data_IF_501991086961
#
_entry.id   IF_501991086961
#
_cell.length_a   1.000
_cell.length_b   1.000
_cell.length_c   1.000
_cell.angle_alpha   90.00
_cell.angle_beta   90.00
_cell.angle_gamma   90.00
#
_symmetry.space_group_name_H-M   'P 1'
#
loop_
_entity.id
_entity.type
_entity.pdbx_description
1 polymer ?
#
# COMPACT_ATOMS: atom_id res chain seq x y z
N UNK A 1 40.76 47.45 -1.89
CA UNK A 1 39.14 48.34 -3.15
C UNK A 1 37.98 47.93 -2.90
N UNK A 2 37.40 48.64 -1.86
CA UNK A 2 35.81 48.58 -1.51
C UNK A 2 34.88 48.46 -2.97
N UNK A 3 34.25 47.04 -2.93
CA UNK A 3 33.53 46.97 -3.86
C UNK A 3 32.26 47.87 -4.05
N UNK A 4 31.85 48.49 -4.22
CA UNK A 4 30.55 49.75 -4.28
C UNK A 4 29.90 49.12 -5.07
N UNK A 5 28.81 47.80 -4.13
CA UNK A 5 27.85 47.61 -4.75
C UNK A 5 26.59 48.63 -4.97
N UNK A 6 25.87 48.92 -6.32
CA UNK A 6 24.63 49.44 -6.33
C UNK A 6 23.86 48.76 -5.09
N UNK A 7 23.27 50.45 -4.54
CA UNK A 7 21.82 50.06 -3.82
C UNK A 7 20.76 49.40 -4.14
N UNK A 8 20.72 48.88 -5.68
CA UNK A 8 19.94 48.63 -6.62
C UNK A 8 20.38 46.84 -6.15
N UNK A 9 21.37 46.79 -6.19
CA UNK A 9 22.05 45.02 -6.19
C UNK A 9 21.71 44.44 -4.72
N UNK A 10 21.90 45.37 -3.59
CA UNK A 10 21.73 44.95 -2.16
C UNK A 10 20.08 44.74 -2.18
N UNK A 11 19.38 45.64 -2.14
CA UNK A 11 17.77 45.66 -1.87
C UNK A 11 17.70 44.07 -2.94
N UNK A 12 18.35 43.36 -4.62
CA UNK A 12 17.56 42.58 -4.82
C UNK A 12 18.30 41.46 -4.35
N UNK A 13 19.12 41.69 -3.40
CA UNK A 13 20.06 40.37 -3.00
C UNK A 13 18.68 40.02 -1.47
N UNK A 14 18.67 41.24 -1.02
CA UNK A 14 18.18 40.91 0.28
C UNK A 14 16.95 40.17 0.31
N UNK A 15 16.02 40.87 -1.04
CA UNK A 15 14.77 40.46 -1.57
C UNK A 15 14.90 39.00 -2.10
N UNK A 16 16.05 38.01 -2.58
CA UNK A 16 16.23 37.26 -3.19
C UNK A 16 16.70 36.14 -2.38
N UNK A 17 17.23 36.49 -1.27
CA UNK A 17 17.85 36.06 0.06
C UNK A 17 16.55 35.50 1.57
N UNK A 18 15.51 36.11 1.21
CA UNK A 18 14.41 36.44 1.67
C UNK A 18 13.84 35.40 1.90
N UNK A 19 13.37 35.55 0.18
CA UNK A 19 12.49 34.63 -1.05
C UNK A 19 13.34 33.64 -0.92
N UNK A 20 14.00 32.96 -1.44
CA UNK A 20 14.95 31.64 -1.07
C UNK A 20 14.94 30.87 0.13
N UNK A 21 14.46 31.81 1.56
CA UNK A 21 14.91 31.42 2.89
C UNK A 21 13.56 31.15 2.77
N UNK A 22 12.38 31.93 2.91
CA UNK A 22 10.70 31.20 2.65
C UNK A 22 10.75 29.95 1.90
N UNK A 23 11.01 29.83 0.30
CA UNK A 23 11.12 28.95 -0.42
C UNK A 23 11.72 27.25 0.35
N UNK A 24 12.80 27.64 0.75
CA UNK A 24 13.44 26.21 1.45
C UNK A 24 12.45 25.56 2.67
N UNK A 25 12.18 26.55 3.22
CA UNK A 25 11.74 26.39 4.61
C UNK A 25 9.72 25.53 3.94
N UNK A 26 9.30 25.89 3.25
CA UNK A 26 8.21 25.51 2.46
C UNK A 26 8.44 24.20 2.19
N UNK A 27 9.50 24.06 1.50
CA UNK A 27 9.71 22.61 0.57
C UNK A 27 10.44 21.60 1.48
N UNK A 28 10.76 22.39 2.70
CA UNK A 28 11.27 21.38 3.73
C UNK A 28 9.93 20.79 4.30
N UNK A 29 9.18 21.44 5.05
CA UNK A 29 7.86 21.55 5.11
C UNK A 29 6.99 20.82 4.41
N UNK A 30 6.65 20.84 3.43
CA UNK A 30 5.78 19.81 2.24
C UNK A 30 6.43 18.54 2.53
N UNK A 31 7.69 17.99 2.23
CA UNK A 31 8.14 16.94 2.10
C UNK A 31 7.83 16.20 3.45
N UNK A 32 8.22 16.94 3.89
CA UNK A 32 7.58 16.08 5.94
C UNK A 32 6.07 15.52 6.07
N UNK A 33 5.27 16.72 5.52
CA UNK A 33 4.29 16.37 5.35
C UNK A 33 3.49 15.53 4.51
N UNK A 34 3.91 15.65 3.18
CA UNK A 34 3.48 14.32 1.73
C UNK A 34 3.47 12.97 2.21
N UNK A 35 4.81 12.94 3.56
CA UNK A 35 4.91 11.34 3.52
C UNK A 35 3.56 11.01 4.57
N UNK A 36 3.60 11.92 5.43
CA UNK A 36 2.41 11.33 6.40
C UNK A 36 0.89 11.03 6.10
N UNK A 37 0.91 11.88 4.79
CA UNK A 37 -0.46 11.54 3.86
C UNK A 37 -0.42 10.75 2.83
N UNK A 38 1.06 10.14 2.51
CA UNK A 38 1.17 8.98 1.42
C UNK A 38 0.93 7.43 2.53
N UNK A 39 1.01 7.84 4.06
CA UNK A 39 1.23 6.60 4.21
C UNK A 39 -0.12 6.26 5.14
N UNK A 40 -1.15 7.51 5.23
CA UNK A 40 -2.31 7.31 5.91
C UNK A 40 -3.12 6.98 4.41
N UNK A 41 -2.71 7.22 3.34
CA UNK A 41 -3.65 7.04 2.16
C UNK A 41 -3.09 5.67 1.43
N UNK A 42 -2.08 5.06 1.31
CA UNK A 42 -1.49 3.82 1.27
C UNK A 42 -2.67 2.81 2.18
N UNK A 43 -2.72 3.11 3.20
CA UNK A 43 -2.82 2.09 4.08
C UNK A 43 -4.67 2.27 3.92
N UNK A 44 -5.44 2.88 3.86
CA UNK A 44 -6.95 3.60 3.63
C UNK A 44 -7.04 2.55 1.87
N UNK A 45 -6.41 3.18 1.26
CA UNK A 45 -6.22 1.94 -0.20
C UNK A 45 -5.85 0.74 -0.54
N UNK A 46 -5.56 0.09 0.69
CA UNK A 46 -4.89 -1.28 1.07
C UNK A 46 -6.05 -1.73 1.84
N UNK A 47 -6.34 -1.48 2.34
CA UNK A 47 -7.17 -1.83 3.29
C UNK A 47 -8.98 -1.83 2.22
N UNK A 48 -9.20 -0.85 1.90
CA UNK A 48 -10.25 -0.85 0.65
C UNK A 48 -10.25 -2.03 0.16
N UNK A 49 -9.18 -1.96 -0.90
CA UNK A 49 -8.81 -3.11 -2.22
C UNK A 49 -8.81 -4.31 -1.16
N UNK A 50 -8.11 -4.92 0.16
CA UNK A 50 -8.22 -6.32 0.41
C UNK A 50 -10.12 -6.48 0.76
N UNK A 51 -10.71 -5.72 1.17
CA UNK A 51 -12.17 -6.02 1.37
C UNK A 51 -12.80 -6.06 -0.13
N UNK A 52 -12.73 -5.34 -0.55
CA UNK A 52 -13.25 -4.96 -2.04
C UNK A 52 -12.38 -6.53 -2.82
N UNK A 53 -11.63 -7.12 -2.52
CA UNK A 53 -11.15 -8.02 -3.65
C UNK A 53 -12.31 -9.63 -2.69
N UNK A 54 -12.43 -9.45 -0.90
CA UNK A 54 -12.78 -10.63 -0.54
C UNK A 54 -14.36 -10.31 -0.63
N UNK A 55 -15.09 -9.24 -0.72
CA UNK A 55 -16.20 -9.37 -0.90
C UNK A 55 -17.00 -9.69 -2.61
N UNK A 56 -16.00 -9.53 -3.61
CA UNK A 56 -15.63 -9.81 -4.80
C UNK A 56 -15.48 -11.50 -4.55
N UNK A 57 -15.23 -12.04 -3.84
CA UNK A 57 -14.79 -13.38 -3.56
C UNK A 57 -16.17 -13.99 -3.15
N UNK A 58 -16.83 -13.41 -2.20
CA UNK A 58 -17.96 -13.76 -1.77
C UNK A 58 -19.30 -13.79 -2.86
N UNK A 59 -19.25 -13.07 -3.38
CA UNK A 59 -20.03 -12.85 -4.65
C UNK A 59 -20.05 -13.90 -5.63
N UNK A 60 -18.99 -14.14 -6.04
CA UNK A 60 -18.53 -15.16 -6.73
C UNK A 60 -18.98 -16.67 -6.00
N UNK A 61 -18.85 -16.70 -5.02
CA UNK A 61 -19.42 -17.59 -3.99
C UNK A 61 -20.88 -17.90 -4.17
N UNK A 62 -21.57 -16.84 -4.05
CA UNK A 62 -23.11 -16.66 -4.09
C UNK A 62 -23.52 -17.11 -5.32
N UNK A 63 -22.91 -16.74 -6.45
CA UNK A 63 -23.32 -17.02 -7.58
C UNK A 63 -22.72 -17.75 -8.35
N UNK A 64 -21.87 -18.70 -7.57
CA UNK A 64 -21.50 -19.91 -8.40
C UNK A 64 -20.31 -19.82 -9.01
N UNK A 65 -19.70 -18.71 -9.44
CA UNK A 65 -18.55 -18.31 -10.35
C UNK A 65 -17.33 -18.26 -9.56
N UNK A 66 -16.93 -18.86 -8.47
CA UNK A 66 -15.70 -18.75 -7.64
C UNK A 66 -14.23 -19.22 -8.30
N UNK A 67 -14.89 -20.50 -9.39
CA UNK A 67 -13.97 -21.18 -10.06
C UNK A 67 -12.95 -20.47 -11.00
N UNK A 68 -13.46 -18.83 -11.35
CA UNK A 68 -13.15 -17.90 -12.20
C UNK A 68 -12.29 -16.96 -11.55
N UNK A 69 -12.21 -16.81 -10.27
CA UNK A 69 -11.42 -15.80 -9.21
C UNK A 69 -10.14 -15.29 -9.46
N UNK A 70 -9.39 -16.32 -10.49
CA UNK A 70 -7.85 -15.76 -11.27
C UNK A 70 -8.66 -14.66 -11.89
N UNK A 71 -9.41 -14.45 -12.54
CA UNK A 71 -9.83 -13.25 -14.02
C UNK A 71 -10.19 -12.15 -12.43
N UNK A 72 -11.14 -12.16 -11.60
CA UNK A 72 -11.15 -10.95 -10.45
C UNK A 72 -9.44 -10.52 -10.09
N UNK A 73 -8.34 -11.69 -9.65
CA UNK A 73 -7.04 -11.45 -9.30
C UNK A 73 -6.36 -10.68 -10.49
N UNK A 74 -6.59 -11.32 -11.36
CA UNK A 74 -6.05 -10.65 -12.84
C UNK A 74 -6.46 -9.51 -12.65
N UNK A 75 -7.62 -8.69 -13.06
CA UNK A 75 -8.52 -7.42 -12.78
C UNK A 75 -7.77 -6.35 -11.84
N UNK A 76 -7.56 -7.07 -10.62
CA UNK A 76 -7.38 -5.98 -9.45
C UNK A 76 -5.69 -5.92 -9.41
N UNK A 77 -5.23 -6.77 -10.18
CA UNK A 77 -3.54 -6.60 -10.08
C UNK A 77 -3.20 -5.75 -11.76
N UNK A 78 -4.01 -5.41 -12.43
CA UNK A 78 -3.76 -5.15 -13.57
C UNK A 78 -3.30 -3.23 -13.23
N UNK A 79 -3.48 -3.04 -11.67
CA UNK A 79 -3.72 -1.70 -11.64
C UNK A 79 -1.85 -1.43 -11.33
N UNK A 80 -1.24 -0.62 -11.69
CA UNK A 80 0.07 -0.28 -11.12
C UNK A 80 0.74 -0.15 -9.96
N UNK A 81 -0.30 0.35 -9.06
CA UNK A 81 -0.08 0.33 -7.72
C UNK A 81 -0.30 -1.32 -7.04
N UNK A 82 -0.54 -1.89 -7.55
CA UNK A 82 -0.85 -3.13 -6.81
C UNK A 82 0.08 -4.22 -7.42
N UNK A 83 1.11 -4.50 -6.10
CA UNK A 83 2.00 -5.68 -6.32
C UNK A 83 1.94 -7.49 -6.46
N UNK A 84 0.72 -7.51 -5.50
CA UNK A 84 0.12 -8.50 -5.30
C UNK A 84 -1.35 -9.16 -4.63
N UNK A 85 -2.07 -9.63 -4.56
CA UNK A 85 -3.22 -9.72 -4.45
C UNK A 85 -3.08 -11.48 -3.88
N UNK A 86 -4.22 -11.95 -2.98
CA UNK A 86 -3.98 -13.28 -2.57
C UNK A 86 -4.62 -13.26 -1.39
N UNK A 87 -5.99 -14.63 -1.19
CA UNK A 87 -6.43 -14.75 -0.05
C UNK A 87 -5.77 -16.41 0.06
N UNK A 88 -5.43 -16.67 1.25
CA UNK A 88 -4.63 -18.33 1.56
C UNK A 88 -5.80 -18.99 2.71
N UNK A 89 -5.87 -20.41 2.19
CA UNK A 89 -6.53 -21.06 2.80
C UNK A 89 -6.08 -21.55 4.19
N UNK A 90 -6.65 -21.82 4.95
CA UNK A 90 -5.84 -22.72 5.89
C UNK A 90 -5.83 -23.90 6.03
N UNK A 91 -5.42 -24.72 6.56
CA UNK A 91 -5.16 -25.94 6.48
C UNK A 91 -6.27 -26.97 6.82
N UNK A 92 -7.21 -26.14 7.33
CA UNK A 92 -8.52 -27.02 7.24
C UNK A 92 -9.45 -27.17 6.46
N UNK A 93 -9.53 -25.79 5.60
CA UNK A 93 -10.04 -25.71 4.52
C UNK A 93 -9.57 -26.47 3.24
N UNK A 94 -7.90 -26.56 3.24
CA UNK A 94 -7.79 -27.35 2.42
C UNK A 94 -7.90 -28.63 2.26
N UNK A 95 -8.58 -29.36 3.56
CA UNK A 95 -8.41 -30.64 3.39
C UNK A 95 -9.86 -30.87 3.09
N UNK A 96 -11.06 -29.75 3.25
CA UNK A 96 -11.87 -29.84 2.57
C UNK A 96 -12.23 -29.48 1.36
N UNK A 97 -11.86 -28.60 0.95
CA UNK A 97 -12.19 -27.99 -0.48
C UNK A 97 -10.64 -27.92 -1.31
N UNK A 98 -9.44 -29.02 -1.18
CA UNK A 98 -8.72 -29.06 -1.78
C UNK A 98 -7.72 -27.64 -1.74
N UNK A 99 -6.41 -28.01 -2.38
CA UNK A 99 -5.45 -27.01 -2.57
C UNK A 99 -5.41 -25.64 -2.47
N UNK A 100 -6.86 -25.35 -3.32
CA UNK A 100 -7.43 -24.20 -4.37
C UNK A 100 -6.24 -24.15 -5.86
N UNK A 101 -5.80 -22.58 -6.32
CA UNK A 101 -5.02 -21.94 -6.75
C UNK A 101 -3.29 -22.18 -7.00
N UNK A 102 -2.38 -21.60 -7.46
CA UNK A 102 -1.24 -22.10 -7.31
C UNK A 102 -0.75 -20.97 -6.42
N UNK A 103 -1.35 -19.78 -6.56
CA UNK A 103 -1.26 -18.58 -5.96
C UNK A 103 -1.42 -18.29 -4.37
N UNK A 104 -2.28 -19.62 -4.01
CA UNK A 104 -3.35 -19.45 -3.01
C UNK A 104 -2.16 -20.56 -2.16
N UNK A 105 -1.31 -21.31 -2.89
CA UNK A 105 -0.36 -22.12 -1.77
C UNK A 105 0.80 -21.49 -1.46
N UNK A 106 1.09 -20.70 -2.21
CA UNK A 106 2.50 -19.94 -1.49
C UNK A 106 2.69 -19.24 -0.14
N UNK A 107 3.10 -19.66 0.52
CA UNK A 107 2.83 -19.51 2.05
C UNK A 107 4.35 -18.49 2.23
N UNK A 108 4.66 -17.59 2.48
CA UNK A 108 5.28 -16.82 2.98
C UNK A 108 5.55 -16.51 4.83
N UNK A 109 6.42 -15.95 5.11
CA UNK A 109 6.30 -15.88 7.04
C UNK A 109 5.81 -14.94 7.72
N UNK A 110 4.88 -14.01 6.48
CA UNK A 110 3.56 -13.21 7.33
C UNK A 110 2.36 -13.91 7.14
N UNK A 111 2.37 -14.38 5.88
CA UNK A 111 1.36 -15.39 6.07
C UNK A 111 1.06 -16.26 7.05
N UNK A 112 1.82 -17.20 7.40
CA UNK A 112 2.22 -17.97 8.28
C UNK A 112 1.44 -17.17 10.05
N UNK A 113 1.62 -16.18 10.27
CA UNK A 113 1.47 -15.08 11.55
C UNK A 113 -0.17 -14.99 11.39
N UNK A 114 -0.92 -14.21 9.95
CA UNK A 114 -1.96 -14.08 10.06
C UNK A 114 -2.64 -15.28 9.81
N UNK A 115 -2.41 -16.36 9.32
CA UNK A 115 -2.98 -17.41 9.76
C UNK A 115 -2.67 -18.19 11.10
N UNK A 116 -2.50 -17.38 12.23
CA UNK A 116 -2.89 -17.91 13.49
C UNK A 116 -3.73 -17.01 13.96
N UNK A 117 -4.08 -15.39 13.55
CA UNK A 117 -5.14 -14.92 13.85
C UNK A 117 -4.39 -13.12 13.79
N UNK A 118 -3.36 -13.41 13.50
CA UNK A 118 -2.70 -11.87 13.81
C UNK A 118 -2.88 -10.56 12.28
N UNK A 119 -3.60 -10.04 12.93
CA UNK A 119 -3.94 -9.02 11.55
C UNK A 119 -2.25 -8.43 11.31
N UNK A 120 -2.00 -8.66 9.84
CA UNK A 120 -0.18 -8.49 9.73
C UNK A 120 -0.20 -6.92 8.76
N UNK A 121 0.61 -5.98 9.51
CA UNK A 121 0.97 -4.66 8.69
C UNK A 121 2.72 -4.66 8.39
N UNK A 122 3.04 -4.68 7.26
CA UNK A 122 3.99 -4.48 7.03
C UNK A 122 5.19 -3.59 6.09
N UNK A 123 5.80 -2.59 6.34
CA UNK A 123 6.62 -2.19 5.48
C UNK A 123 7.88 -2.56 4.59
N UNK A 124 7.91 -2.92 3.65
CA UNK A 124 9.45 -3.15 2.87
C UNK A 124 10.09 -2.10 1.64
N UNK A 125 10.81 -2.50 1.05
CA UNK A 125 11.52 -1.92 -0.19
C UNK A 125 11.86 -2.78 -1.18
N UNK A 126 10.77 -2.63 -2.40
CA UNK A 126 12.00 -3.30 -3.80
C UNK A 126 12.37 -2.01 -4.26
N UNK A 127 12.89 -2.52 -5.16
CA UNK A 127 13.32 -1.82 -6.77
C UNK A 127 12.68 -0.30 -7.10
N UNK A 128 11.52 -0.21 -6.62
CA UNK A 128 10.72 0.31 -7.32
C UNK A 128 10.06 1.53 -6.00
N UNK A 129 10.50 1.50 -4.49
CA UNK A 129 10.33 1.93 -3.96
C UNK A 129 9.96 1.14 -2.50
N UNK A 130 9.03 2.11 -1.72
CA UNK A 130 8.50 1.69 -0.26
C UNK A 130 7.33 0.75 -0.44
N UNK A 131 7.09 -0.33 -0.09
CA UNK A 131 6.35 -1.44 -0.37
C UNK A 131 5.31 -1.83 1.01
N UNK A 132 4.24 -1.56 1.12
CA UNK A 132 3.14 -1.26 1.83
C UNK A 132 2.80 -3.06 1.52
N UNK A 133 2.09 -3.26 2.98
CA UNK A 133 1.75 -5.28 3.11
C UNK A 133 0.38 -4.82 4.12
N UNK A 134 -1.03 -5.34 3.75
CA UNK A 134 -1.76 -5.66 4.76
C UNK A 134 -1.84 -7.01 4.46
N UNK A 135 -1.67 -7.67 5.81
CA UNK A 135 -2.78 -9.57 5.65
C UNK A 135 -3.80 -9.25 6.72
N UNK A 136 -5.00 -9.41 6.46
CA UNK A 136 -6.32 -9.72 7.40
C UNK A 136 -6.12 -10.93 7.35
N UNK A 137 -6.19 -11.60 8.92
CA UNK A 137 -7.19 -12.93 9.06
C UNK A 137 -8.40 -12.73 9.05
N UNK A 138 -8.81 -13.97 8.01
CA UNK A 138 -10.65 -13.99 8.34
C UNK A 138 -10.61 -15.41 9.41
N UNK A 139 -11.32 -14.94 10.44
CA UNK A 139 -11.38 -16.49 11.46
C UNK A 139 -13.20 -16.25 11.26
N UNK A 140 -13.02 -17.87 10.72
CA UNK A 140 -14.81 -18.30 11.20
C UNK A 140 -15.26 -18.17 12.44
N UNK A 141 -15.67 -17.72 12.73
CA UNK A 141 -16.83 -17.50 14.11
C UNK A 141 -17.78 -18.78 13.65
N UNK A 142 -18.06 -19.91 14.36
CA UNK A 142 -19.31 -20.10 13.99
C UNK A 142 -20.20 -19.39 15.33
N UNK A 143 -21.46 -19.35 14.41
CA UNK A 143 -23.04 -18.82 15.16
C UNK A 143 -23.42 -19.38 15.83
#
# INVERSE_FOLDING_TARGET
>A
MKKQYSIRFLLLAALAAAFSLVLVFTVIYSADSQRDHLEEFSHKYVDGLAKSYFDGLNTMMVTGTIGNRDVLRKKVMASEDVLDVRVIRSDHLNRIFGNGNASEQKREPLDKKALAGERVESYSSNEDGRVYTLIEPVIAMEN
#
